data_IF_706570916938
#
_entry.id   IF_706570916938
#
_cell.length_a   1.000
_cell.length_b   1.000
_cell.length_c   1.000
_cell.angle_alpha   90.00
_cell.angle_beta   90.00
_cell.angle_gamma   90.00
#
_symmetry.space_group_name_H-M   'P 1'
#
loop_
_entity.id
_entity.type
_entity.pdbx_description
1 polymer ?
#
# COMPACT_ATOMS: atom_id res chain seq x y z
N UNK A 1 -4.32 -15.73 8.40
CA UNK A 1 -3.73 -15.21 7.36
C UNK A 1 -3.77 -13.58 7.67
N UNK A 2 -2.65 -12.76 7.15
CA UNK A 2 -2.60 -11.95 7.56
C UNK A 2 -3.55 -10.88 6.40
N UNK A 3 -4.70 -9.88 7.05
CA UNK A 3 -4.92 -9.08 6.09
C UNK A 3 -4.28 -8.18 5.09
N UNK A 4 -4.21 -8.02 4.15
CA UNK A 4 -3.47 -7.50 3.05
C UNK A 4 -4.43 -6.13 2.38
N UNK A 5 -4.29 -4.83 2.73
CA UNK A 5 -5.01 -3.69 2.47
C UNK A 5 -3.80 -2.74 1.70
N UNK A 6 -4.54 -1.98 0.66
CA UNK A 6 -3.29 -0.99 -0.22
C UNK A 6 -3.85 -0.18 0.52
N UNK A 7 -2.58 0.71 1.02
CA UNK A 7 -2.12 1.99 1.40
C UNK A 7 -2.43 2.99 0.45
N UNK A 8 -2.60 2.91 -0.73
CA UNK A 8 -2.98 4.22 -1.69
C UNK A 8 -4.63 4.73 -0.78
N UNK A 9 -4.56 6.18 -1.36
CA UNK A 9 -5.63 6.53 -0.69
C UNK A 9 -7.00 6.23 -1.11
N UNK A 10 -7.12 6.13 -2.51
CA UNK A 10 -8.36 5.90 -3.40
C UNK A 10 -8.69 4.52 -3.34
N UNK A 11 -7.22 3.57 -3.43
CA UNK A 11 -7.61 2.11 -3.58
C UNK A 11 -8.43 1.29 -2.42
N UNK A 12 -9.49 0.79 -2.79
CA UNK A 12 -10.12 -0.39 -2.15
C UNK A 12 -9.72 -1.86 -2.12
N UNK A 13 -8.72 -1.89 -2.79
CA UNK A 13 -7.87 -3.66 -2.89
C UNK A 13 -7.79 -4.30 -1.55
N UNK A 14 -8.38 -5.45 -1.18
CA UNK A 14 -8.19 -6.01 0.26
C UNK A 14 -8.03 -7.56 -0.31
N UNK A 15 -7.22 -7.54 0.63
CA UNK A 15 -6.92 -9.30 0.31
C UNK A 15 -8.24 -10.25 0.62
N UNK A 16 -8.81 -10.14 1.55
CA UNK A 16 -10.31 -10.58 2.14
C UNK A 16 -11.00 -10.71 0.99
N UNK A 17 -11.09 -10.14 -0.58
CA UNK A 17 -12.15 -10.06 -1.18
C UNK A 17 -11.41 -10.66 -2.37
N UNK A 18 -10.58 -11.51 -2.78
CA UNK A 18 -10.09 -11.92 -3.32
C UNK A 18 -11.01 -12.73 -4.38
N UNK A 19 -12.17 -12.86 -4.32
CA UNK A 19 -13.01 -13.73 -5.25
C UNK A 19 -13.96 -12.80 -6.09
N UNK A 20 -13.56 -11.07 -5.55
CA UNK A 20 -14.42 -10.09 -6.52
C UNK A 20 -14.02 -9.95 -7.69
N UNK A 21 -14.80 -9.78 -9.04
CA UNK A 21 -13.93 -9.00 -9.93
C UNK A 21 -12.54 -8.58 -9.86
N UNK A 22 -12.65 -7.30 -9.16
CA UNK A 22 -12.29 -6.43 -9.36
C UNK A 22 -10.86 -6.61 -8.32
N UNK A 23 -10.40 -8.02 -7.88
CA UNK A 23 -9.29 -8.64 -7.12
C UNK A 23 -8.91 -9.72 -8.19
N UNK A 24 -9.21 -9.78 -9.15
CA UNK A 24 -8.38 -10.36 -10.24
C UNK A 24 -7.13 -10.14 -10.87
N UNK A 25 -6.08 -10.50 -11.07
CA UNK A 25 -4.86 -10.18 -11.14
C UNK A 25 -4.22 -9.41 -10.28
N UNK A 26 -4.91 -9.14 -9.09
CA UNK A 26 -3.85 -7.83 -7.70
C UNK A 26 -3.50 -8.56 -7.22
N UNK A 27 -2.40 -8.52 -7.34
CA UNK A 27 -0.73 -8.89 -6.27
C UNK A 27 -0.48 -7.32 -5.40
N UNK A 28 -0.04 -8.01 -4.04
CA UNK A 28 0.48 -6.87 -3.22
C UNK A 28 1.90 -6.66 -3.39
N UNK A 29 2.80 -5.63 -3.24
CA UNK A 29 4.13 -5.23 -2.57
C UNK A 29 3.81 -4.42 -1.29
N UNK A 30 4.84 -5.17 -0.72
CA UNK A 30 5.05 -4.26 0.44
C UNK A 30 5.61 -3.40 0.91
N UNK A 31 5.02 -2.48 1.48
CA UNK A 31 5.74 -1.14 1.62
C UNK A 31 7.29 -0.67 1.85
N UNK A 32 8.08 -0.11 1.39
CA UNK A 32 9.41 0.23 1.38
C UNK A 32 9.78 0.73 3.23
N UNK A 33 10.43 -0.24 3.35
CA UNK A 33 10.64 0.51 5.12
C UNK A 33 11.50 1.37 4.98
N UNK A 34 11.19 2.45 6.00
CA UNK A 34 12.37 3.30 6.12
C UNK A 34 13.78 3.32 6.77
N UNK A 35 14.03 2.04 7.98
CA UNK A 35 14.97 1.67 7.87
C UNK A 35 16.24 1.15 6.53
N UNK A 36 15.56 0.79 5.74
CA UNK A 36 16.00 0.01 4.51
C UNK A 36 15.99 1.03 3.40
N UNK A 37 15.34 1.62 3.40
CA UNK A 37 15.68 2.83 1.89
C UNK A 37 14.52 4.32 2.38
N UNK A 38 14.76 5.11 2.83
CA UNK A 38 14.15 6.54 3.38
C UNK A 38 13.32 7.29 1.94
N UNK A 39 14.54 7.14 1.33
CA UNK A 39 14.08 8.09 0.05
C UNK A 39 12.61 7.22 -0.55
N UNK A 40 13.11 6.07 -0.75
CA UNK A 40 11.80 5.04 -1.52
C UNK A 40 10.47 5.23 -0.72
N UNK A 41 10.77 5.16 0.53
CA UNK A 41 9.51 5.11 1.76
C UNK A 41 8.73 6.90 1.47
N UNK A 42 9.22 7.71 1.39
CA UNK A 42 9.23 8.77 1.14
C UNK A 42 8.23 9.24 0.20
N UNK A 43 8.92 9.08 -1.36
CA UNK A 43 7.96 8.73 -2.67
C UNK A 43 6.88 7.83 -2.62
N UNK A 44 6.77 7.20 -1.59
CA UNK A 44 5.77 6.20 -1.89
C UNK A 44 4.50 6.81 -0.68
N UNK A 45 5.05 7.08 0.21
CA UNK A 45 3.97 7.99 0.83
C UNK A 45 3.61 9.32 0.02
N UNK A 46 4.73 9.91 -0.81
CA UNK A 46 3.92 11.17 -1.32
C UNK A 46 2.57 10.82 -2.59
N UNK A 47 3.04 9.42 -2.98
CA UNK A 47 2.60 9.05 -4.29
C UNK A 47 1.10 8.55 -3.77
N UNK A 48 0.95 7.80 -2.49
CA UNK A 48 -0.49 7.33 -1.82
C UNK A 48 -1.19 8.54 -1.48
N UNK A 49 -0.83 9.97 -1.68
CA UNK A 49 -1.73 10.55 -1.75
C UNK A 49 -2.99 10.72 -0.35
N UNK A 50 -2.29 10.01 1.09
CA UNK A 50 -3.01 9.75 2.30
C UNK A 50 -2.57 11.45 2.99
N UNK A 51 -3.26 11.90 4.44
CA UNK A 51 -3.42 13.17 4.58
C UNK A 51 -2.16 12.02 5.59
N UNK A 52 -1.31 13.53 5.86
CA UNK A 52 -0.21 12.69 6.97
C UNK A 52 -0.52 12.15 8.70
N UNK A 53 -1.38 12.41 8.89
CA UNK A 53 -2.24 12.24 9.98
C UNK A 53 -2.59 10.59 10.36
N UNK A 54 -2.88 9.97 8.56
CA UNK A 54 -3.48 8.88 7.83
C UNK A 54 -2.22 7.50 8.11
N UNK A 55 -1.51 8.51 7.39
CA UNK A 55 0.09 7.75 6.57
C UNK A 55 1.20 8.25 6.93
N UNK A 56 2.08 7.89 7.59
CA UNK A 56 3.54 9.17 7.56
C UNK A 56 4.80 8.20 7.95
N UNK A 57 5.76 8.48 7.47
CA UNK A 57 6.90 7.79 8.25
C UNK A 57 7.11 6.67 9.31
N UNK A 58 6.50 7.19 10.36
CA UNK A 58 6.68 6.59 11.99
C UNK A 58 5.22 5.42 12.17
N UNK A 59 4.44 5.43 11.09
CA UNK A 59 3.32 5.34 10.98
C UNK A 59 3.34 3.48 10.12
N UNK A 60 4.61 3.68 8.75
CA UNK A 60 4.67 2.67 8.19
C UNK A 60 5.03 1.26 8.95
N UNK A 61 3.95 0.24 8.80
CA UNK A 61 4.45 -1.32 9.01
C UNK A 61 4.80 -2.10 8.58
N UNK A 62 5.34 -3.56 8.79
CA UNK A 62 5.59 -4.36 7.89
C UNK A 62 4.11 -4.91 7.35
N UNK A 63 3.05 -4.26 7.83
CA UNK A 63 1.48 -5.09 6.86
C UNK A 63 1.07 -3.54 6.01
N UNK A 64 1.96 -3.03 5.90
CA UNK A 64 1.20 -1.82 4.79
C UNK A 64 1.80 -2.56 3.65
N UNK A 65 0.78 -2.60 2.52
CA UNK A 65 0.95 -3.07 0.82
C UNK A 65 0.23 -2.08 -0.01
N UNK A 66 1.10 -1.87 -0.93
CA UNK A 66 0.38 -0.97 -2.21
C UNK A 66 0.00 -2.40 -3.50
N UNK A 67 -0.97 -2.27 -4.01
CA UNK A 67 -1.41 -3.37 -4.80
C UNK A 67 -1.38 -2.90 -6.24
N UNK A 68 -1.19 -3.92 -6.95
CA UNK A 68 -0.51 -3.59 -8.37
C UNK A 68 -1.24 -2.56 -9.38
N UNK A 69 -2.54 -2.67 -9.15
CA UNK A 69 -3.51 -1.63 -9.51
C UNK A 69 -2.96 -0.27 -9.93
N UNK A 70 -2.29 0.12 -8.69
CA UNK A 70 -1.97 1.71 -8.73
C UNK A 70 -0.79 2.06 -8.76
N UNK A 71 0.30 1.12 -8.97
CA UNK A 71 1.70 0.84 -9.33
C UNK A 71 1.99 0.67 -11.02
N UNK A 72 0.36 0.57 -11.32
CA UNK A 72 0.96 0.81 -13.29
C UNK A 72 0.71 2.00 -13.85
N UNK A 73 0.54 3.19 -13.10
CA UNK A 73 -0.06 4.22 -13.76
C UNK A 73 1.27 5.25 -14.11
#
# INVERSE_FOLDING_TARGET
MVTKRCAWGTCRSDSRYKHKPHMLNVFFVSFPKPKSSLERCIRWLDACCRPYYQLNINKIKSHHFVCSKVSRN
#
